data_IF_503260955136
#
_entry.id   IF_503260955136
#
_cell.length_a   1.000
_cell.length_b   1.000
_cell.length_c   1.000
_cell.angle_alpha   90.00
_cell.angle_beta   90.00
_cell.angle_gamma   90.00
#
_symmetry.space_group_name_H-M   'P 1'
#
loop_
_entity.id
_entity.type
_entity.pdbx_description
1 polymer ?
#
# COMPACT_ATOMS: atom_id res chain seq x y z
N UNK A 1 -2.30 -24.19 11.91
CA UNK A 1 -2.30 -24.40 10.72
C UNK A 1 -1.55 -23.56 10.66
N UNK A 2 -0.24 -23.40 10.86
CA UNK A 2 0.89 -22.21 10.46
C UNK A 2 1.61 -22.62 9.42
N UNK A 3 1.54 -22.65 7.94
CA UNK A 3 2.82 -23.32 6.97
C UNK A 3 3.77 -22.43 7.46
N UNK A 4 4.37 -22.37 7.10
CA UNK A 4 6.55 -21.98 7.26
C UNK A 4 5.76 -20.99 6.32
N UNK A 5 6.38 -19.62 6.91
CA UNK A 5 6.54 -18.31 6.05
C UNK A 5 7.04 -18.29 5.15
N UNK A 6 6.56 -19.08 3.70
CA UNK A 6 6.95 -18.99 2.71
C UNK A 6 7.38 -17.60 2.10
N UNK A 7 8.25 -17.23 1.08
CA UNK A 7 8.88 -15.77 1.28
C UNK A 7 7.57 -14.94 0.46
N UNK A 8 6.84 -16.00 -0.21
CA UNK A 8 5.22 -15.21 -1.11
C UNK A 8 4.65 -14.57 0.11
N UNK A 9 4.57 -15.29 1.37
CA UNK A 9 3.58 -13.90 2.41
C UNK A 9 4.59 -13.44 3.20
N UNK A 10 5.45 -13.20 2.81
CA UNK A 10 5.90 -11.82 3.52
C UNK A 10 5.97 -10.60 2.49
N UNK A 11 5.67 -10.39 1.61
CA UNK A 11 5.90 -9.55 0.64
C UNK A 11 4.12 -8.66 1.25
N UNK A 12 3.06 -9.19 0.98
CA UNK A 12 2.33 -9.14 1.18
C UNK A 12 1.61 -8.51 3.11
N UNK A 13 2.44 -9.29 3.55
CA UNK A 13 1.63 -8.81 5.18
C UNK A 13 2.76 -7.54 5.11
N UNK A 14 3.95 -7.52 4.65
CA UNK A 14 4.68 -6.38 4.90
C UNK A 14 3.64 -5.01 4.61
N UNK A 15 3.48 -5.32 3.14
CA UNK A 15 2.24 -4.16 1.98
C UNK A 15 1.44 -3.73 3.70
N UNK A 16 0.68 -4.85 3.85
CA UNK A 16 -0.41 -4.82 5.06
C UNK A 16 0.10 -4.16 5.66
N UNK A 17 0.88 -4.16 6.42
CA UNK A 17 1.56 -3.62 7.56
C UNK A 17 1.92 -2.15 7.63
N UNK A 18 2.61 -1.52 6.44
CA UNK A 18 2.93 -0.52 5.95
C UNK A 18 1.84 0.70 5.83
N UNK A 19 0.56 -0.56 5.03
CA UNK A 19 -0.54 0.67 5.13
C UNK A 19 -1.03 0.83 5.76
N UNK A 20 -1.35 -0.18 7.17
CA UNK A 20 -2.53 0.33 8.18
C UNK A 20 -1.18 0.86 9.15
N UNK A 21 0.07 1.17 9.05
CA UNK A 21 0.82 1.59 10.45
C UNK A 21 1.16 2.99 10.01
N UNK A 22 1.39 3.22 7.93
CA UNK A 22 2.24 4.20 7.41
C UNK A 22 0.34 4.69 7.62
N UNK A 23 -1.21 4.48 7.41
CA UNK A 23 -2.03 5.25 7.00
C UNK A 23 -2.67 5.66 8.48
N UNK A 24 -2.27 5.05 9.46
CA UNK A 24 -2.21 5.57 10.87
C UNK A 24 -1.64 6.52 11.41
N UNK A 25 -0.14 6.48 10.91
CA UNK A 25 0.25 7.67 11.66
C UNK A 25 -0.14 9.90 10.75
N UNK A 26 -0.59 8.85 9.39
CA UNK A 26 -1.32 10.11 8.58
C UNK A 26 -2.91 10.74 9.47
N UNK A 27 -2.77 9.81 10.53
CA UNK A 27 -4.33 10.53 11.08
C UNK A 27 -4.04 11.26 12.25
N UNK A 28 -2.65 10.90 12.84
CA UNK A 28 -2.33 10.98 14.01
C UNK A 28 -1.17 12.19 14.45
N UNK A 29 -0.69 12.09 12.85
CA UNK A 29 0.49 13.15 13.17
C UNK A 29 0.95 13.46 11.36
N UNK A 30 -0.19 14.55 11.36
CA UNK A 30 -0.01 14.82 9.44
C UNK A 30 1.00 15.44 8.98
N UNK A 31 1.28 16.29 9.46
CA UNK A 31 2.34 17.58 9.48
C UNK A 31 3.61 16.90 9.37
N UNK A 32 4.05 16.00 10.26
CA UNK A 32 5.67 15.12 10.71
C UNK A 32 5.37 14.01 9.43
N UNK A 33 4.11 13.23 8.83
CA UNK A 33 3.75 12.38 7.97
C UNK A 33 3.77 12.98 6.45
N UNK A 34 3.30 13.94 6.24
CA UNK A 34 4.21 15.06 5.07
C UNK A 34 4.93 15.45 4.73
N UNK A 35 6.22 15.88 5.76
CA UNK A 35 7.66 15.96 5.94
C UNK A 35 7.93 14.59 5.83
N UNK A 36 8.20 13.54 6.07
CA UNK A 36 8.54 12.25 5.95
C UNK A 36 8.06 11.78 4.63
N UNK A 37 7.03 12.22 3.90
CA UNK A 37 6.87 11.85 2.52
C UNK A 37 7.38 12.70 1.66
N UNK A 38 8.05 13.65 2.24
CA UNK A 38 9.20 14.75 1.34
C UNK A 38 8.44 15.76 0.71
N UNK A 39 6.94 16.22 1.17
CA UNK A 39 6.43 16.87 0.55
C UNK A 39 7.02 18.34 1.03
N UNK A 40 6.54 19.87 0.26
CA UNK A 40 7.49 21.19 0.63
C UNK A 40 6.95 21.49 1.75
N UNK A 41 7.28 21.96 2.44
CA UNK A 41 6.67 22.70 4.02
C UNK A 41 5.58 23.71 3.70
N UNK A 42 5.34 24.31 2.84
CA UNK A 42 4.22 25.04 2.29
C UNK A 42 2.69 24.16 2.42
N UNK A 43 3.20 22.66 2.07
CA UNK A 43 1.71 22.15 1.90
C UNK A 43 2.19 21.31 2.89
N UNK A 44 2.97 20.99 3.37
CA UNK A 44 2.85 20.29 5.29
C UNK A 44 2.14 21.25 6.40
N UNK A 45 2.05 22.63 5.86
CA UNK A 45 1.41 23.71 7.04
C UNK A 45 0.17 24.03 6.79
N UNK A 46 -0.70 23.77 5.48
CA UNK A 46 -1.88 24.14 5.07
C UNK A 46 -2.74 23.13 5.68
N UNK A 47 -3.81 23.78 5.94
CA UNK A 47 -4.46 22.80 7.01
C UNK A 47 -5.78 22.09 5.52
N UNK A 48 -5.53 22.44 4.52
CA UNK A 48 -6.56 22.11 3.82
C UNK A 48 -5.91 20.75 2.87
N UNK A 49 -4.71 21.14 2.97
CA UNK A 49 -3.67 20.30 2.70
C UNK A 49 -3.57 18.48 3.38
N UNK A 50 -3.71 19.06 4.44
CA UNK A 50 -3.57 18.18 5.49
C UNK A 50 -4.95 17.48 5.78
N UNK A 51 -5.78 17.94 5.22
CA UNK A 51 -7.62 17.42 5.57
C UNK A 51 -7.08 15.89 4.85
N UNK A 52 -6.92 16.49 3.08
CA UNK A 52 -7.17 15.68 2.28
C UNK A 52 -5.82 14.52 2.16
N UNK A 53 -4.51 14.50 3.21
CA UNK A 53 -3.78 13.86 3.15
C UNK A 53 -4.24 12.33 4.70
N UNK A 54 -5.00 13.33 5.08
CA UNK A 54 -5.74 12.62 6.22
C UNK A 54 -6.80 11.10 5.66
N UNK A 55 -7.50 11.81 4.78
CA UNK A 55 -8.45 11.13 4.28
C UNK A 55 -7.59 10.16 3.01
N UNK A 56 -6.86 10.29 2.70
CA UNK A 56 -5.59 9.17 1.84
C UNK A 56 -5.14 8.46 3.14
N UNK A 57 -4.82 8.98 3.93
CA UNK A 57 -3.97 8.14 5.48
C UNK A 57 -5.28 6.75 5.94
N UNK A 58 -6.46 7.23 5.95
CA UNK A 58 -7.98 6.89 6.03
C UNK A 58 -7.69 5.42 5.31
N UNK A 59 -7.76 5.87 3.94
CA UNK A 59 -8.11 5.11 2.91
C UNK A 59 -6.90 3.83 2.96
N UNK A 60 -5.64 4.12 2.98
CA UNK A 60 -4.34 2.98 2.49
C UNK A 60 -4.60 2.20 4.03
N UNK A 61 -4.98 2.96 5.52
CA UNK A 61 -5.34 2.18 6.56
C UNK A 61 -6.10 1.10 6.55
N UNK A 62 -7.64 1.40 5.80
CA UNK A 62 -8.87 0.66 5.11
C UNK A 62 -8.13 -0.47 4.59
N UNK A 63 -7.05 -0.43 3.51
CA UNK A 63 -6.88 -0.98 2.48
C UNK A 63 -6.17 -2.44 3.37
N UNK A 64 -4.93 -1.64 4.16
CA UNK A 64 -4.16 -2.56 4.73
C UNK A 64 -5.13 -3.65 6.01
N UNK A 65 -5.89 -3.45 6.64
CA UNK A 65 -6.63 -4.00 6.99
C UNK A 65 -7.76 -5.08 6.53
N UNK A 66 -8.26 -4.42 4.90
CA UNK A 66 -8.70 -5.70 4.15
C UNK A 66 -7.53 -6.48 3.97
N UNK A 67 -6.18 -6.41 3.87
CA UNK A 67 -5.41 -7.20 3.44
C UNK A 67 -5.87 -8.67 4.32
N UNK A 68 -5.10 -7.62 5.45
CA UNK A 68 -5.19 -8.68 6.59
C UNK A 68 -6.27 -9.76 6.88
N UNK A 69 -7.33 -8.93 6.73
CA UNK A 69 -8.69 -9.68 6.99
C UNK A 69 -8.95 -10.87 5.57
N UNK A 70 -8.67 -10.63 4.40
CA UNK A 70 -8.39 -11.56 3.40
C UNK A 70 -8.09 -12.42 3.81
N UNK A 71 -6.53 -12.38 4.05
CA UNK A 71 -5.31 -13.29 4.71
C UNK A 71 -5.66 -13.71 5.67
N UNK A 72 -6.41 -13.31 6.63
CA UNK A 72 -6.97 -14.00 7.52
C UNK A 72 -8.24 -15.55 7.04
N UNK A 73 -9.13 -14.89 6.15
CA UNK A 73 -9.69 -15.86 5.34
C UNK A 73 -9.35 -16.98 4.11
N UNK A 74 -7.99 -16.68 3.94
CA UNK A 74 -7.50 -17.60 3.15
C UNK A 74 -7.56 -17.49 1.64
N UNK A 75 -8.12 -15.85 1.29
CA UNK A 75 -8.59 -15.31 0.28
C UNK A 75 -7.44 -14.52 -0.95
N UNK A 76 -5.98 -15.08 -1.15
CA UNK A 76 -5.06 -14.88 -1.36
C UNK A 76 -4.95 -14.43 -2.77
N UNK A 77 -6.08 -14.84 -3.38
CA UNK A 77 -6.30 -14.61 -5.21
C UNK A 77 -6.72 -12.67 -5.01
N UNK A 78 -7.51 -12.55 -3.80
CA UNK A 78 -8.02 -11.16 -3.43
C UNK A 78 -7.19 -9.92 -3.20
N UNK A 79 -5.90 -10.68 -2.44
CA UNK A 79 -5.00 -10.15 -1.72
C UNK A 79 -3.82 -9.43 -3.01
N UNK A 80 -3.44 -10.92 -4.26
CA UNK A 80 -3.01 -10.39 -5.36
C UNK A 80 -3.91 -9.34 -6.08
N UNK A 81 -4.93 -9.41 -6.61
CA UNK A 81 -5.74 -8.19 -6.88
C UNK A 81 -5.49 -6.75 -6.23
N UNK A 82 -5.76 -7.01 -5.12
CA UNK A 82 -5.61 -5.77 -4.38
C UNK A 82 -3.74 -5.14 -4.49
N UNK A 83 -3.16 -5.90 -4.42
CA UNK A 83 -1.66 -5.49 -4.54
C UNK A 83 -1.20 -4.96 -6.25
N UNK A 84 -1.83 -5.69 -7.23
CA UNK A 84 -1.65 -5.65 -8.06
C UNK A 84 -2.57 -4.00 -8.62
N UNK A 85 -3.76 -3.10 -8.17
CA UNK A 85 -4.32 -1.95 -7.89
C UNK A 85 -4.04 -0.99 -7.57
N UNK A 86 -3.30 -1.51 -6.15
CA UNK A 86 -2.37 -0.61 -5.53
C UNK A 86 -0.83 -0.19 -6.09
N UNK A 87 -0.51 -0.86 -7.03
CA UNK A 87 0.83 -0.51 -7.73
C UNK A 87 0.44 0.47 -8.80
N UNK A 88 -0.56 0.58 -9.36
CA UNK A 88 -1.25 1.68 -10.05
C UNK A 88 -1.35 2.74 -9.65
N UNK A 89 -2.19 3.35 -8.35
CA UNK A 89 -1.82 4.07 -7.08
C UNK A 89 -0.72 4.57 -6.94
N UNK A 90 0.49 3.77 -6.73
CA UNK A 90 1.61 4.40 -6.68
C UNK A 90 2.69 4.47 -7.45
N UNK A 91 1.67 4.35 -8.88
CA UNK A 91 2.54 4.76 -10.13
C UNK A 91 1.99 5.78 -10.69
N UNK A 92 0.66 5.94 -10.38
CA UNK A 92 -0.05 7.47 -10.46
C UNK A 92 0.76 8.92 -9.23
N UNK A 93 0.92 8.26 -7.84
CA UNK A 93 0.93 9.39 -7.09
C UNK A 93 2.85 9.48 -7.48
N UNK A 94 3.66 8.62 -8.25
CA UNK A 94 4.78 8.42 -8.47
C UNK A 94 4.63 9.74 -9.74
N UNK A 95 4.02 9.59 -10.57
CA UNK A 95 4.07 10.78 -11.77
C UNK A 95 3.67 12.55 -11.41
N UNK A 96 2.59 12.29 -9.91
CA UNK A 96 2.63 13.52 -9.34
C UNK A 96 3.99 14.02 -8.80
N UNK A 97 4.15 13.51 -7.89
CA UNK A 97 5.21 13.53 -6.74
C UNK A 97 6.46 14.26 -7.95
N UNK A 98 6.44 13.78 -9.10
CA UNK A 98 7.87 14.13 -10.43
C UNK A 98 7.00 15.56 -11.09
N UNK A 99 5.83 15.65 -11.09
CA UNK A 99 5.50 16.87 -11.28
C UNK A 99 5.31 18.09 -10.42
N UNK A 100 5.54 17.91 -9.28
CA UNK A 100 6.06 18.71 -8.26
C UNK A 100 7.28 18.89 -7.67
N UNK A 101 7.98 17.97 -8.50
CA UNK A 101 9.99 18.19 -8.31
C UNK A 101 10.47 17.51 -7.51
N UNK A 102 9.70 16.57 -6.57
CA UNK A 102 10.17 15.77 -5.24
C UNK A 102 10.61 14.26 -6.14
N UNK A 103 11.75 14.46 -6.99
CA UNK A 103 11.79 13.57 -7.86
C UNK A 103 12.58 12.05 -6.70
N UNK A 104 13.22 12.65 -6.12
CA UNK A 104 13.67 11.49 -5.23
C UNK A 104 12.51 10.49 -3.86
N UNK A 105 11.62 11.23 -4.37
CA UNK A 105 10.37 10.49 -3.27
C UNK A 105 9.73 9.58 -4.76
N UNK A 106 9.39 10.18 -6.11
CA UNK A 106 8.20 9.98 -7.04
C UNK A 106 9.29 8.78 -7.79
N UNK A 107 10.60 8.54 -7.69
CA UNK A 107 11.40 7.11 -7.86
C UNK A 107 11.03 6.09 -7.21
N UNK A 108 11.00 6.33 -5.88
CA UNK A 108 11.20 4.90 -5.01
C UNK A 108 9.83 5.09 -4.96
N UNK A 109 8.84 5.66 -4.91
CA UNK A 109 7.10 5.02 -4.79
C UNK A 109 6.51 4.45 -6.52
N UNK A 110 7.45 4.84 -7.11
CA UNK A 110 7.31 4.20 -8.85
C UNK A 110 7.74 3.05 -8.45
N UNK A 111 8.82 2.75 -8.19
CA UNK A 111 9.87 1.73 -8.40
C UNK A 111 8.94 0.22 -7.13
N UNK A 112 8.98 1.63 -5.86
CA UNK A 112 7.78 0.36 -4.74
C UNK A 112 7.16 -0.14 -5.44
N UNK A 113 6.30 0.84 -5.99
CA UNK A 113 4.63 0.20 -6.88
C UNK A 113 4.33 -0.64 -7.82
N UNK A 114 5.74 -1.24 -8.79
CA UNK A 114 5.80 -1.31 -9.84
C UNK A 114 6.35 -2.87 -9.26
N UNK A 115 7.26 -3.08 -7.81
CA UNK A 115 7.08 -4.33 -7.49
C UNK A 115 6.48 -4.78 -6.81
N UNK A 116 5.30 -4.35 -6.00
CA UNK A 116 4.26 -4.40 -5.16
C UNK A 116 3.38 -5.07 -6.33
N UNK A 117 2.98 -3.91 -7.32
CA UNK A 117 1.72 -4.26 -8.80
C UNK A 117 2.07 -5.36 -9.44
N UNK A 118 3.63 -5.45 -9.95
CA UNK A 118 4.43 -7.17 -10.68
C UNK A 118 3.84 -8.25 -9.44
N UNK A 119 4.41 -8.01 -7.95
CA UNK A 119 3.40 -9.26 -7.35
C UNK A 119 2.63 -9.48 -7.23
N UNK A 120 1.68 -8.67 -7.40
CA UNK A 120 -0.09 -9.21 -7.39
C UNK A 120 -0.44 -9.54 -8.81
N UNK A 121 -0.12 -8.39 -9.67
CA UNK A 121 -0.15 -9.09 -11.24
C UNK A 121 0.57 -10.64 -11.64
N UNK A 122 1.30 -10.76 -11.43
CA UNK A 122 1.89 -12.25 -11.23
C UNK A 122 1.13 -13.33 -10.34
N UNK A 123 0.44 -13.12 -9.72
CA UNK A 123 -0.42 -14.15 -8.93
C UNK A 123 0.48 -14.49 -7.97
N UNK A 124 1.38 -14.09 -7.16
CA UNK A 124 2.64 -14.69 -6.43
C UNK A 124 2.77 -15.15 -4.86
N UNK A 125 1.43 -14.47 -4.71
CA UNK A 125 0.30 -14.72 -3.05
C UNK A 125 -0.27 -16.17 -3.46
N UNK A 126 -1.55 -15.88 -4.24
CA UNK A 126 -2.01 -17.28 -4.46
C UNK A 126 -1.43 -18.55 -4.84
N UNK A 127 -0.25 -18.50 -5.68
CA UNK A 127 0.49 -19.47 -5.81
C UNK A 127 1.26 -21.10 -5.07
N UNK A 128 1.15 -20.28 -4.10
CA UNK A 128 1.72 -21.53 -2.83
C UNK A 128 0.69 -21.70 -2.25
N UNK A 129 -1.05 -20.94 -2.13
CA UNK A 129 -1.83 -21.69 -1.08
C UNK A 129 -2.84 -22.61 -2.02
N UNK A 130 -3.21 -23.52 -1.50
CA UNK A 130 -3.78 -24.44 -1.71
C UNK A 130 -5.34 -23.91 -2.16
N UNK A 131 -5.41 -23.90 -3.52
CA UNK A 131 -6.51 -23.57 -4.46
C UNK A 131 -8.10 -24.04 -3.16
N UNK A 132 -8.66 -22.73 -2.81
CA UNK A 132 -9.54 -22.67 -1.95
C UNK A 132 -11.12 -22.48 -3.51
N UNK A 133 -11.01 -23.19 -4.51
CA UNK A 133 -12.19 -23.28 -5.32
C UNK A 133 -13.22 -22.74 -5.09
N UNK A 134 -13.60 -21.82 -5.66
CA UNK A 134 -15.19 -21.79 -5.56
C UNK A 134 -16.15 -22.54 -5.98
N UNK A 135 -16.84 -23.39 -5.19
CA UNK A 135 -17.25 -24.56 -4.93
C UNK A 135 -18.44 -23.69 -3.62
N UNK A 136 -19.14 -23.35 -4.28
CA UNK A 136 -20.08 -23.20 -2.96
C UNK A 136 -21.34 -22.25 -3.57
#
# INVERSE_FOLDING_TARGET
>A
MFQSPSLNHFLPLLIATSFTLGGLILLFNVCSAMSAFGLPSYLSESPEAQVVFRIYGARATTIGIAIFWLYGKGYFYAIDVLLAVSGIAAFLDGGICWSEGIVGTAVWRTLAGVVVGGWGFLGLTAREAPRKDIGG
#
